data_IF_300128041545
#
_entry.id   IF_300128041545
#
_cell.length_a   1.000
_cell.length_b   1.000
_cell.length_c   1.000
_cell.angle_alpha   90.00
_cell.angle_beta   90.00
_cell.angle_gamma   90.00
#
_symmetry.space_group_name_H-M   'P 1'
#
loop_
_entity.id
_entity.type
_entity.pdbx_description
1 polymer ?
#
# COMPACT_ATOMS: atom_id res chain seq x y z
N UNK A 1 -20.59 20.59 -23.41
CA UNK A 1 -19.62 19.67 -23.13
C UNK A 1 -19.88 19.11 -22.19
N UNK A 2 -19.60 19.61 -21.08
CA UNK A 2 -19.62 18.55 -19.42
C UNK A 2 -20.36 17.83 -18.99
N UNK A 3 -22.56 18.38 -19.48
CA UNK A 3 -23.39 16.99 -19.60
C UNK A 3 -22.72 15.33 -19.98
N UNK A 4 -22.51 15.77 -21.50
CA UNK A 4 -22.11 14.49 -22.25
C UNK A 4 -21.13 13.61 -21.61
N UNK A 5 -20.06 14.54 -20.81
CA UNK A 5 -19.28 13.72 -20.37
C UNK A 5 -19.12 12.91 -19.20
N UNK A 6 -20.24 13.90 -18.36
CA UNK A 6 -20.69 13.05 -17.04
C UNK A 6 -21.60 11.75 -17.06
N UNK A 7 -22.33 11.81 -18.21
CA UNK A 7 -23.45 10.98 -18.87
C UNK A 7 -22.66 9.91 -19.10
N UNK A 8 -21.27 10.16 -19.94
CA UNK A 8 -20.45 9.07 -20.29
C UNK A 8 -19.59 8.49 -19.00
N UNK A 9 -19.56 9.01 -18.38
CA UNK A 9 -18.46 8.35 -17.08
C UNK A 9 -19.73 7.22 -16.58
N UNK A 10 -21.07 8.08 -15.98
CA UNK A 10 -21.99 7.24 -15.42
C UNK A 10 -21.91 6.02 -16.50
N UNK A 11 -22.61 5.99 -17.47
CA UNK A 11 -22.75 4.34 -18.08
C UNK A 11 -21.61 3.66 -18.50
N UNK A 12 -20.68 4.35 -18.15
CA UNK A 12 -19.16 3.47 -18.03
C UNK A 12 -19.21 2.70 -16.94
N UNK A 13 -19.53 3.50 -15.81
CA UNK A 13 -19.75 2.62 -14.25
C UNK A 13 -20.82 1.95 -14.22
N UNK A 14 -21.92 2.30 -14.70
CA UNK A 14 -23.35 1.12 -14.56
C UNK A 14 -23.03 -0.20 -15.47
N UNK A 15 -21.58 -0.24 -16.12
CA UNK A 15 -21.39 -1.67 -17.04
C UNK A 15 -21.31 -2.96 -15.38
N UNK A 16 -20.88 -2.38 -14.35
CA UNK A 16 -20.45 -2.86 -12.95
C UNK A 16 -21.29 -2.45 -11.89
N UNK A 17 -22.84 -2.32 -11.88
CA UNK A 17 -23.45 -2.07 -10.63
C UNK A 17 -23.58 -2.63 -9.65
N UNK A 18 -22.89 -1.91 -8.15
CA UNK A 18 -23.54 -2.69 -6.94
C UNK A 18 -24.24 -3.22 -6.85
N UNK A 19 -24.28 -4.80 -5.91
CA UNK A 19 -25.49 -5.08 -5.56
C UNK A 19 -25.90 -4.41 -4.37
N UNK A 20 -27.67 -4.79 -4.32
CA UNK A 20 -28.54 -4.39 -2.84
C UNK A 20 -27.78 -4.20 -2.13
N UNK A 21 -27.26 -4.82 -1.74
CA UNK A 21 -26.11 -4.99 -0.37
C UNK A 21 -24.83 -5.28 -0.45
N UNK A 22 -23.76 -3.77 -0.09
CA UNK A 22 -22.68 -4.06 0.27
C UNK A 22 -22.23 -4.70 1.49
N UNK A 23 -21.51 -6.05 1.37
CA UNK A 23 -20.96 -6.79 2.53
C UNK A 23 -20.03 -6.38 2.98
N UNK A 24 -20.28 -5.72 4.41
CA UNK A 24 -19.19 -4.89 5.19
C UNK A 24 -18.30 -5.72 5.94
N UNK A 25 -19.06 -6.39 6.72
CA UNK A 25 -18.23 -7.50 7.74
C UNK A 25 -17.65 -8.86 7.13
N UNK A 26 -18.18 -9.69 5.83
CA UNK A 26 -17.48 -11.07 5.30
C UNK A 26 -16.27 -10.48 4.70
N UNK A 27 -15.41 -10.41 5.50
CA UNK A 27 -13.48 -10.70 4.79
C UNK A 27 -13.62 -11.34 3.39
N UNK A 28 -13.96 -12.55 3.01
CA UNK A 28 -14.17 -13.76 2.33
C UNK A 28 -14.80 -12.65 1.10
N UNK A 29 -16.21 -12.26 1.31
CA UNK A 29 -16.78 -11.34 0.33
C UNK A 29 -16.44 -10.08 -0.18
N UNK A 30 -15.84 -9.91 1.30
CA UNK A 30 -15.26 -8.31 0.63
C UNK A 30 -14.39 -7.96 -0.42
N UNK A 31 -13.16 -9.23 -0.14
CA UNK A 31 -11.83 -9.56 -1.39
C UNK A 31 -12.19 -9.70 -2.76
N UNK A 32 -13.76 -10.59 -2.45
CA UNK A 32 -14.79 -10.98 -3.98
C UNK A 32 -15.00 -9.35 -4.53
N UNK A 33 -15.49 -8.22 -3.63
CA UNK A 33 -15.96 -7.16 -5.09
C UNK A 33 -15.07 -6.23 -6.12
N UNK A 34 -15.84 -6.17 -6.66
CA UNK A 34 -15.50 -5.52 -7.93
C UNK A 34 -16.70 -4.81 -8.77
N UNK A 35 -17.12 -3.54 -8.39
CA UNK A 35 -18.47 -3.21 -8.49
C UNK A 35 -18.40 -1.31 -8.46
N UNK A 36 -19.23 -0.72 -9.34
CA UNK A 36 -19.40 0.57 -8.56
C UNK A 36 -20.64 0.82 -8.24
N UNK A 37 -20.43 2.36 -7.74
CA UNK A 37 -21.43 3.03 -6.89
C UNK A 37 -21.48 4.05 -7.41
N UNK A 38 -22.66 4.68 -8.31
CA UNK A 38 -22.61 6.40 -8.54
C UNK A 38 -23.48 6.80 -7.74
N UNK A 39 -23.02 7.75 -7.08
CA UNK A 39 -24.36 8.86 -6.62
C UNK A 39 -23.69 9.98 -7.24
N UNK A 40 -25.05 11.08 -7.30
CA UNK A 40 -24.71 12.82 -7.19
C UNK A 40 -25.71 13.43 -6.32
N UNK A 41 -25.80 14.64 -5.99
CA UNK A 41 -26.36 15.42 -5.81
C UNK A 41 -25.78 17.17 -5.49
N UNK A 42 -26.56 17.86 -4.91
CA UNK A 42 -26.58 19.49 -4.66
C UNK A 42 -25.02 19.49 -4.26
N UNK A 43 -24.23 20.51 -4.64
CA UNK A 43 -23.23 21.32 -4.36
C UNK A 43 -22.79 21.14 -2.66
N UNK A 44 -21.87 20.50 -1.87
CA UNK A 44 -22.25 19.92 -0.73
C UNK A 44 -22.74 18.80 -0.15
N UNK A 45 -23.40 17.95 -0.58
CA UNK A 45 -24.11 16.74 -0.79
C UNK A 45 -23.85 16.01 -1.68
N UNK A 46 -23.22 15.21 -2.14
CA UNK A 46 -23.13 14.54 -3.28
C UNK A 46 -23.18 12.99 -3.38
N UNK A 47 -24.05 12.76 -2.21
CA UNK A 47 -24.61 11.06 -1.85
C UNK A 47 -26.03 11.18 -2.19
N UNK A 48 -27.02 12.17 -2.23
CA UNK A 48 -28.10 12.45 -2.60
C UNK A 48 -29.05 11.37 -3.02
N UNK A 49 -28.59 11.49 -4.05
CA UNK A 49 -29.17 10.55 -5.22
C UNK A 49 -27.85 9.29 -5.96
N UNK A 50 -28.42 8.05 -5.46
CA UNK A 50 -27.78 6.64 -5.93
C UNK A 50 -28.04 6.14 -7.43
N UNK A 51 -27.78 6.33 -8.55
CA UNK A 51 -28.21 5.77 -9.57
C UNK A 51 -28.32 3.72 -9.31
N UNK A 52 -29.65 3.37 -10.47
CA UNK A 52 -29.87 2.09 -10.29
C UNK A 52 -29.95 1.95 -11.84
N UNK A 53 -30.54 2.69 -12.81
CA UNK A 53 -30.67 2.50 -14.46
C UNK A 53 -30.63 3.75 -14.69
N UNK A 54 -29.91 3.37 -16.13
CA UNK A 54 -29.20 4.61 -16.95
C UNK A 54 -30.38 4.58 -18.15
N UNK A 55 -31.41 5.35 -18.51
CA UNK A 55 -32.32 5.69 -19.47
C UNK A 55 -31.30 6.76 -20.86
N UNK A 56 -32.34 6.70 -21.31
CA UNK A 56 -31.88 7.79 -22.98
C UNK A 56 -31.95 8.88 -22.40
N UNK A 57 -33.43 9.52 -21.72
CA UNK A 57 -33.49 10.70 -21.72
C UNK A 57 -32.92 10.72 -19.72
N UNK A 58 -32.56 10.39 -19.32
CA UNK A 58 -31.76 10.55 -17.67
C UNK A 58 -31.52 9.21 -16.99
N UNK A 59 -31.69 9.03 -15.36
CA UNK A 59 -31.66 8.05 -14.50
C UNK A 59 -32.67 7.67 -14.05
N UNK A 60 -32.55 6.52 -13.26
CA UNK A 60 -33.66 6.28 -12.50
C UNK A 60 -33.48 5.52 -11.09
N UNK A 61 -33.17 5.82 -9.59
CA UNK A 61 -32.08 6.13 -8.59
C UNK A 61 -33.64 6.02 -7.33
N UNK A 62 -32.13 6.21 -6.29
CA UNK A 62 -33.14 6.21 -5.08
C UNK A 62 -32.49 7.42 -4.31
N UNK A 63 -33.55 8.38 -4.42
CA UNK A 63 -32.73 9.52 -3.41
C UNK A 63 -33.22 9.73 -1.88
N UNK A 64 -32.29 10.09 -1.14
CA UNK A 64 -31.75 9.88 0.09
C UNK A 64 -32.20 11.52 0.57
N UNK A 65 -33.25 11.60 1.27
CA UNK A 65 -33.75 12.58 2.24
C UNK A 65 -32.81 12.89 3.35
N UNK A 66 -31.48 13.29 3.32
CA UNK A 66 -30.55 13.30 4.52
C UNK A 66 -30.40 11.82 5.26
N UNK A 67 -29.70 11.90 6.30
CA UNK A 67 -28.99 10.64 6.96
C UNK A 67 -29.56 9.87 7.53
N UNK A 68 -30.73 9.73 6.76
CA UNK A 68 -31.53 8.44 7.08
C UNK A 68 -31.28 7.49 5.97
N UNK A 69 -32.46 5.91 6.55
CA UNK A 69 -32.78 4.90 5.53
C UNK A 69 -33.01 5.05 4.55
N UNK A 70 -34.31 6.50 4.58
CA UNK A 70 -35.82 6.54 4.16
C UNK A 70 -35.04 6.65 2.44
N UNK A 71 -35.65 6.51 1.38
CA UNK A 71 -34.94 6.91 0.24
C UNK A 71 -35.93 6.47 -0.69
N UNK A 72 -36.59 7.40 -1.62
CA UNK A 72 -37.94 7.93 -2.47
C UNK A 72 -37.33 7.52 -3.99
N UNK A 73 -37.62 6.48 -4.97
CA UNK A 73 -37.34 6.37 -6.30
C UNK A 73 -37.88 7.82 -6.91
N UNK A 74 -36.59 8.19 -7.53
CA UNK A 74 -36.56 9.51 -8.57
C UNK A 74 -35.69 9.01 -9.36
N UNK A 75 -36.47 9.70 -10.98
CA UNK A 75 -35.81 10.20 -12.38
C UNK A 75 -35.60 11.48 -12.38
N UNK A 76 -34.35 11.53 -12.90
CA UNK A 76 -33.40 12.60 -12.81
C UNK A 76 -33.14 12.80 -14.41
N UNK A 77 -33.65 14.04 -15.10
CA UNK A 77 -33.59 13.81 -16.53
C UNK A 77 -31.91 14.20 -16.63
N UNK A 78 -31.30 14.06 -18.24
CA UNK A 78 -30.20 14.77 -18.61
C UNK A 78 -29.49 16.26 -18.01
N UNK A 79 -30.63 17.13 -18.27
CA UNK A 79 -30.39 18.94 -18.23
C UNK A 79 -30.38 18.78 -16.61
N UNK A 80 -30.49 18.09 -15.51
CA UNK A 80 -30.05 18.59 -14.17
C UNK A 80 -28.61 18.17 -13.71
N UNK A 81 -27.91 17.34 -14.82
CA UNK A 81 -26.96 16.36 -14.48
C UNK A 81 -25.69 17.54 -14.05
N UNK A 82 -25.78 18.92 -14.69
CA UNK A 82 -25.47 20.18 -14.57
C UNK A 82 -25.22 20.84 -13.27
N UNK A 83 -26.12 20.50 -12.17
CA UNK A 83 -26.46 21.46 -11.55
C UNK A 83 -25.76 20.22 -10.33
N UNK A 84 -25.42 19.16 -10.48
CA UNK A 84 -25.22 18.10 -9.52
C UNK A 84 -23.69 17.62 -9.45
N UNK A 85 -23.50 17.67 -8.21
CA UNK A 85 -21.76 17.03 -8.65
C UNK A 85 -21.72 14.98 -8.67
N UNK A 86 -20.86 14.48 -9.23
CA UNK A 86 -20.60 13.65 -9.18
C UNK A 86 -19.42 12.63 -8.33
N UNK A 87 -20.14 11.32 -7.83
CA UNK A 87 -19.61 10.83 -7.22
C UNK A 87 -19.11 9.41 -7.64
N UNK A 88 -18.54 9.21 -7.98
CA UNK A 88 -18.38 7.62 -8.35
C UNK A 88 -17.57 6.59 -7.88
N UNK A 89 -18.05 5.76 -6.87
CA UNK A 89 -17.34 4.43 -5.71
C UNK A 89 -16.83 3.35 -6.43
N UNK A 90 -15.53 3.09 -7.10
CA UNK A 90 -15.27 1.77 -7.06
C UNK A 90 -14.79 1.17 -5.53
N UNK A 91 -15.58 -0.03 -5.85
CA UNK A 91 -15.23 -0.80 -4.87
C UNK A 91 -14.72 -2.42 -5.69
N UNK A 92 -13.43 -2.53 -4.96
CA UNK A 92 -12.67 -3.74 -5.50
C UNK A 92 -11.77 -4.08 -4.21
N UNK A 93 -12.26 -5.28 -3.92
CA UNK A 93 -11.85 -6.11 -2.44
C UNK A 93 -11.65 -5.61 -1.53
N UNK A 94 -10.28 -4.93 -0.77
CA UNK A 94 -10.97 -3.95 0.81
C UNK A 94 -10.76 -2.45 0.28
N UNK A 95 -10.06 -2.17 -0.76
CA UNK A 95 -10.01 -1.10 -1.55
C UNK A 95 -11.33 -0.04 -1.76
N UNK A 96 -11.99 1.38 -1.15
CA UNK A 96 -12.65 2.30 -1.90
C UNK A 96 -12.15 3.15 -2.42
N UNK A 97 -12.47 3.25 -3.71
CA UNK A 97 -11.77 4.39 -4.62
C UNK A 97 -12.77 5.59 -5.30
N UNK A 98 -12.51 6.54 -4.42
CA UNK A 98 -13.71 7.90 -4.96
C UNK A 98 -13.41 8.58 -6.43
N UNK A 99 -14.02 9.21 -6.96
CA UNK A 99 -13.92 9.64 -7.83
C UNK A 99 -14.67 10.67 -8.43
N UNK A 100 -14.50 12.08 -8.05
CA UNK A 100 -15.60 12.99 -7.66
C UNK A 100 -15.39 13.81 -9.29
N UNK A 101 -14.32 13.68 -10.38
CA UNK A 101 -14.06 14.31 -11.72
C UNK A 101 -14.30 13.34 -12.51
N UNK A 102 -15.55 13.43 -13.53
CA UNK A 102 -15.83 12.48 -14.81
C UNK A 102 -14.99 12.07 -15.43
N UNK A 103 -13.99 12.92 -16.04
CA UNK A 103 -12.81 13.05 -16.64
C UNK A 103 -11.55 12.07 -15.96
N UNK A 104 -11.10 12.38 -14.49
CA UNK A 104 -10.20 11.33 -13.47
C UNK A 104 -11.09 10.25 -13.79
N UNK A 105 -12.49 9.92 -13.95
CA UNK A 105 -12.88 8.09 -13.63
C UNK A 105 -12.68 7.76 -15.21
N UNK A 106 -12.99 8.33 -16.05
CA UNK A 106 -12.77 8.14 -17.71
C UNK A 106 -11.32 7.33 -17.86
N UNK A 107 -10.43 8.31 -17.65
CA UNK A 107 -8.93 8.42 -17.82
C UNK A 107 -8.60 7.17 -16.80
N UNK A 108 -8.77 7.25 -15.80
CA UNK A 108 -7.90 5.95 -14.87
C UNK A 108 -8.74 4.39 -14.96
N UNK A 109 -10.02 4.62 -15.68
CA UNK A 109 -10.67 3.68 -15.75
C UNK A 109 -10.16 3.22 -17.09
N UNK A 110 -9.95 3.89 -18.21
CA UNK A 110 -9.32 3.10 -19.74
C UNK A 110 -7.73 2.87 -19.11
N UNK A 111 -6.73 3.18 -18.42
CA UNK A 111 -5.70 3.08 -18.41
C UNK A 111 -5.59 1.86 -17.66
N UNK A 112 -6.13 1.39 -16.65
CA UNK A 112 -6.37 0.35 -15.49
C UNK A 112 -5.67 0.89 -14.60
N UNK A 113 -5.36 1.99 -13.94
CA UNK A 113 -4.68 2.74 -13.31
C UNK A 113 -5.47 2.34 -11.48
N UNK A 114 -6.53 1.86 -11.55
CA UNK A 114 -6.80 1.10 -11.17
C UNK A 114 -6.67 0.16 -9.92
N UNK A 115 -5.80 -0.75 -10.69
CA UNK A 115 -4.71 -2.16 -10.38
C UNK A 115 -3.47 -1.48 -9.44
N UNK A 116 -3.21 0.17 -10.13
CA UNK A 116 -1.73 0.03 -9.55
C UNK A 116 -1.51 0.27 -8.28
N UNK A 117 -2.42 0.95 -6.99
CA UNK A 117 -2.93 1.43 -5.51
C UNK A 117 -2.43 0.10 -5.11
N UNK A 118 -3.36 -0.81 -5.70
CA UNK A 118 -3.36 -2.33 -4.77
C UNK A 118 -2.37 -3.15 -5.25
N UNK A 119 -1.76 -3.20 -5.84
CA UNK A 119 -0.31 -4.05 -6.10
C UNK A 119 0.94 -2.85 -5.21
N UNK A 120 0.79 -1.43 -5.17
CA UNK A 120 1.03 -0.74 -4.02
C UNK A 120 1.13 -1.21 -2.96
N UNK A 121 -0.37 -1.43 -2.20
CA UNK A 121 -0.36 -1.42 -0.94
C UNK A 121 0.00 -2.91 -0.32
N UNK A 122 0.24 -4.17 -1.65
CA UNK A 122 0.08 -5.25 -1.60
C UNK A 122 2.01 -5.56 -1.35
N UNK A 123 2.42 -4.89 -2.29
CA UNK A 123 3.94 -5.04 -2.46
C UNK A 123 4.22 -4.36 -1.03
N UNK A 124 3.87 -3.08 -0.72
CA UNK A 124 4.31 -2.43 0.60
C UNK A 124 3.51 -3.42 1.72
N UNK A 125 2.75 -4.13 1.84
CA UNK A 125 2.62 -5.27 2.93
C UNK A 125 3.72 -6.06 2.74
N UNK A 126 3.93 -6.66 1.43
CA UNK A 126 4.51 -7.53 1.61
C UNK A 126 6.12 -7.32 1.78
N UNK A 127 6.77 -6.35 1.17
CA UNK A 127 7.99 -5.56 1.51
C UNK A 127 8.28 -4.99 2.92
N UNK A 128 7.40 -4.61 3.30
CA UNK A 128 7.29 -4.08 5.00
C UNK A 128 7.56 -5.18 5.94
N UNK A 129 6.55 -5.97 5.59
CA UNK A 129 6.22 -7.43 6.35
C UNK A 129 7.65 -8.42 6.74
N UNK A 130 8.39 -8.41 5.16
CA UNK A 130 9.23 -9.65 5.10
C UNK A 130 10.97 -8.75 5.22
N UNK A 131 10.79 -7.62 5.17
CA UNK A 131 12.22 -7.00 4.82
C UNK A 131 13.03 -6.01 5.64
N UNK A 132 12.47 -5.35 6.47
CA UNK A 132 13.33 -4.16 7.61
C UNK A 132 13.27 -4.37 9.32
N UNK A 133 11.92 -4.45 9.62
CA UNK A 133 12.08 -4.29 11.20
C UNK A 133 12.38 -5.64 12.21
N UNK A 134 12.15 -6.69 11.47
CA UNK A 134 12.92 -7.93 12.18
C UNK A 134 14.20 -8.20 12.13
N UNK A 135 14.40 -8.22 10.60
CA UNK A 135 15.95 -8.11 9.78
C UNK A 135 16.78 -7.30 10.84
N UNK A 136 16.40 -6.17 10.81
CA UNK A 136 17.30 -4.63 11.44
C UNK A 136 17.45 -5.02 13.14
N UNK A 137 16.10 -5.37 13.43
CA UNK A 137 16.25 -6.10 15.35
C UNK A 137 17.02 -6.93 15.49
N UNK A 138 16.83 -7.96 14.68
CA UNK A 138 17.44 -9.18 14.60
C UNK A 138 19.40 -9.20 14.74
N UNK A 139 19.55 -8.24 13.70
CA UNK A 139 21.20 -7.71 14.11
C UNK A 139 21.42 -6.71 14.76
N UNK A 140 20.48 -6.00 15.47
CA UNK A 140 21.19 -5.29 15.97
C UNK A 140 21.37 -6.11 17.51
N UNK A 141 20.19 -7.08 18.17
CA UNK A 141 20.21 -7.90 19.16
C UNK A 141 21.56 -8.71 18.71
N UNK A 142 22.21 -9.19 17.86
CA UNK A 142 23.09 -10.06 17.90
C UNK A 142 24.43 -9.50 17.81
N UNK A 143 24.60 -8.20 17.28
CA UNK A 143 25.43 -6.92 17.58
C UNK A 143 25.46 -6.78 19.39
N UNK A 144 24.34 -6.37 20.08
CA UNK A 144 24.22 -6.24 21.35
C UNK A 144 24.79 -7.65 22.23
N UNK A 145 24.54 -8.47 21.83
CA UNK A 145 25.17 -9.83 22.89
C UNK A 145 26.82 -9.48 22.04
N UNK A 146 27.24 -9.19 21.55
CA UNK A 146 28.36 -9.40 20.29
C UNK A 146 29.00 -8.01 21.29
N UNK A 147 28.95 -6.73 21.35
CA UNK A 147 29.31 -5.64 22.11
C UNK A 147 29.45 -6.16 23.77
N UNK A 148 28.48 -6.62 24.56
CA UNK A 148 28.36 -7.37 25.97
C UNK A 148 29.36 -8.54 26.47
N UNK A 149 29.56 -9.28 24.95
CA UNK A 149 30.85 -10.56 25.17
C UNK A 149 31.82 -10.06 25.13
N UNK A 150 32.54 -8.91 24.04
CA UNK A 150 33.46 -8.60 24.28
C UNK A 150 33.99 -7.79 25.23
N UNK A 151 32.97 -6.94 25.64
CA UNK A 151 33.54 -6.10 27.10
C UNK A 151 33.37 -6.33 28.32
N UNK A 152 33.13 -8.03 28.32
CA UNK A 152 33.44 -8.95 29.42
C UNK A 152 32.18 -9.06 30.08
N UNK A 153 30.93 -8.61 29.66
CA UNK A 153 29.85 -8.49 30.21
C UNK A 153 28.81 -9.31 29.53
N UNK A 154 28.91 -11.03 29.37
CA UNK A 154 28.18 -11.39 28.53
C UNK A 154 26.74 -11.51 29.14
N UNK A 155 25.26 -11.26 28.17
CA UNK A 155 24.37 -11.48 28.27
C UNK A 155 23.51 -13.11 28.45
N UNK A 156 22.91 -13.47 29.26
CA UNK A 156 22.65 -14.89 29.54
C UNK A 156 21.44 -15.01 29.31
N UNK A 157 20.16 -14.28 29.44
CA UNK A 157 19.16 -14.62 29.22
C UNK A 157 18.51 -13.37 28.34
N UNK A 158 17.25 -13.56 28.11
CA UNK A 158 16.33 -12.49 27.25
C UNK A 158 16.16 -11.64 28.40
N UNK A 159 15.90 -11.71 29.42
CA UNK A 159 15.65 -10.68 30.74
C UNK A 159 16.72 -9.56 30.05
N UNK A 160 17.89 -10.36 30.13
CA UNK A 160 19.20 -9.10 30.11
C UNK A 160 19.29 -8.40 28.89
N UNK A 161 18.77 -9.18 27.38
CA UNK A 161 18.79 -8.23 26.60
C UNK A 161 17.33 -7.15 26.46
N UNK A 162 16.67 -7.65 27.12
CA UNK A 162 15.47 -6.81 27.29
C UNK A 162 15.67 -5.58 27.99
N UNK A 163 16.49 -6.13 29.21
CA UNK A 163 16.95 -4.58 30.22
C UNK A 163 18.03 -4.01 29.27
N UNK A 164 18.92 -4.47 28.15
CA UNK A 164 19.77 -3.43 28.23
C UNK A 164 18.99 -2.52 26.39
N UNK A 165 18.24 -3.24 26.35
CA UNK A 165 17.27 -2.48 24.87
C UNK A 165 16.63 -1.79 25.49
N UNK A 166 15.96 -1.47 26.37
CA UNK A 166 14.42 -0.89 26.74
C UNK A 166 14.41 -0.03 28.39
N UNK A 167 15.92 -0.77 29.06
CA UNK A 167 16.15 -0.68 30.51
C UNK A 167 14.92 -1.25 31.31
N UNK A 168 15.17 -1.09 32.80
CA UNK A 168 13.75 -2.09 33.63
C UNK A 168 12.81 -2.06 33.13
N UNK A 169 12.52 -0.55 33.31
CA UNK A 169 10.82 -0.29 32.87
C UNK A 169 9.94 -1.08 31.30
N UNK A 170 10.39 -2.19 31.18
CA UNK A 170 10.06 -3.02 29.81
C UNK A 170 9.41 -4.00 31.06
N UNK A 171 9.65 -4.35 32.21
CA UNK A 171 8.62 -5.30 33.16
C UNK A 171 7.76 -4.92 33.73
N UNK A 172 7.47 -3.60 33.61
CA UNK A 172 5.91 -3.00 33.90
C UNK A 172 5.13 -2.41 32.15
N UNK A 173 5.31 -2.63 31.47
CA UNK A 173 4.86 -3.10 30.29
C UNK A 173 3.60 -3.52 30.11
N UNK A 174 2.65 -3.03 29.43
CA UNK A 174 1.33 -4.76 29.85
C UNK A 174 1.49 -5.29 28.24
N UNK A 175 2.39 -5.28 27.79
CA UNK A 175 2.57 -6.45 26.56
C UNK A 175 4.32 -7.30 26.97
N UNK A 176 4.77 -7.14 28.26
CA UNK A 176 5.54 -7.24 28.76
C UNK A 176 5.98 -9.35 27.97
N UNK A 177 5.05 -10.20 28.21
CA UNK A 177 4.53 -11.36 27.95
C UNK A 177 4.88 -11.74 26.43
N UNK A 178 4.60 -10.64 25.38
CA UNK A 178 4.77 -11.21 24.10
C UNK A 178 5.71 -10.48 23.74
N UNK A 179 6.55 -9.41 24.32
CA UNK A 179 8.32 -8.92 24.27
C UNK A 179 8.83 -10.50 24.57
N UNK A 180 8.80 -10.50 25.45
CA UNK A 180 9.69 -11.73 26.11
C UNK A 180 9.79 -12.73 25.23
N UNK A 181 8.50 -13.49 24.92
CA UNK A 181 8.74 -15.00 24.15
C UNK A 181 8.89 -14.34 22.58
N UNK A 182 8.73 -13.00 22.37
CA UNK A 182 9.68 -12.32 20.90
C UNK A 182 11.39 -12.95 20.90
N UNK A 183 11.88 -11.83 21.90
CA UNK A 183 12.98 -12.18 22.54
C UNK A 183 13.31 -13.40 22.39
N UNK A 184 13.03 -14.55 22.90
CA UNK A 184 13.53 -15.98 23.34
C UNK A 184 13.40 -16.74 22.41
N UNK A 185 12.03 -16.54 21.25
CA UNK A 185 12.28 -17.09 20.11
C UNK A 185 13.30 -16.96 19.12
N UNK A 186 13.50 -15.37 19.21
CA UNK A 186 14.87 -14.95 18.64
C UNK A 186 16.32 -15.61 19.17
N UNK A 187 16.44 -16.22 20.26
CA UNK A 187 17.62 -16.57 20.74
C UNK A 187 18.10 -17.94 20.36
N UNK A 188 16.49 -18.36 20.16
CA UNK A 188 16.68 -20.02 19.89
C UNK A 188 16.70 -20.03 18.35
N UNK A 189 16.08 -19.13 17.38
CA UNK A 189 16.93 -19.26 16.24
C UNK A 189 18.38 -18.83 15.93
N UNK A 190 19.20 -17.70 16.66
CA UNK A 190 20.80 -17.86 16.65
C UNK A 190 20.92 -18.95 16.70
N UNK A 191 20.64 -19.87 17.89
CA UNK A 191 21.47 -21.05 18.71
C UNK A 191 20.98 -22.05 17.35
N UNK A 192 19.78 -22.08 16.45
CA UNK A 192 19.34 -23.14 15.89
C UNK A 192 20.91 -22.72 14.88
N UNK A 193 20.60 -21.39 14.27
CA UNK A 193 21.82 -21.22 13.37
C UNK A 193 23.12 -21.63 13.26
N UNK A 194 23.45 -21.32 15.08
CA UNK A 194 24.32 -21.54 15.05
C UNK A 194 25.08 -20.33 14.96
N UNK A 195 25.12 -19.42 15.48
CA UNK A 195 25.43 -17.40 15.35
C UNK A 195 25.35 -17.57 16.89
N UNK A 196 24.73 -18.45 17.95
CA UNK A 196 24.79 -18.39 19.23
C UNK A 196 25.23 -19.14 19.98
N UNK A 197 25.84 -20.04 21.03
CA UNK A 197 26.23 -21.38 21.53
C UNK A 197 26.10 -20.89 22.75
N UNK A 198 25.04 -21.96 23.48
CA UNK A 198 24.80 -22.43 24.55
C UNK A 198 25.74 -22.64 25.94
N UNK A 199 26.50 -21.71 26.44
CA UNK A 199 27.85 -22.17 27.24
C UNK A 199 27.66 -22.58 28.53
N UNK A 200 28.81 -22.63 29.39
CA UNK A 200 28.00 -22.77 30.99
C UNK A 200 27.18 -22.41 31.79
N UNK A 201 26.52 -22.86 32.50
CA UNK A 201 25.34 -22.02 32.83
C UNK A 201 24.55 -20.96 32.27
N UNK A 202 24.23 -21.29 30.82
CA UNK A 202 23.30 -20.51 30.51
C UNK A 202 23.58 -19.45 29.90
N UNK A 203 24.87 -18.93 30.12
CA UNK A 203 25.92 -17.50 29.15
C UNK A 203 25.41 -18.11 28.08
N UNK A 204 24.83 -17.11 26.81
CA UNK A 204 25.45 -16.96 25.54
C UNK A 204 26.53 -16.49 25.07
N UNK A 205 27.48 -17.69 24.12
CA UNK A 205 28.73 -16.98 23.92
C UNK A 205 28.14 -17.01 22.37
N UNK A 206 28.84 -16.24 21.51
CA UNK A 206 28.77 -15.83 20.31
C UNK A 206 29.66 -16.96 19.64
N UNK A 207 29.29 -17.55 18.59
CA UNK A 207 30.00 -18.25 17.78
C UNK A 207 30.38 -18.01 16.48
N UNK A 208 31.23 -18.32 15.60
CA UNK A 208 32.02 -17.72 14.67
C UNK A 208 31.28 -17.55 13.49
N UNK A 209 30.01 -18.47 13.38
CA UNK A 209 28.76 -17.85 12.18
C UNK A 209 28.26 -16.47 12.38
N UNK A 210 28.20 -15.95 13.37
CA UNK A 210 27.92 -14.61 13.55
C UNK A 210 28.14 -13.49 13.22
N UNK A 211 29.69 -13.79 13.47
CA UNK A 211 30.41 -12.72 12.75
C UNK A 211 30.19 -12.61 10.72
N UNK A 212 30.02 -14.01 10.17
CA UNK A 212 29.47 -14.08 9.15
C UNK A 212 28.85 -13.58 8.62
N UNK A 213 27.52 -13.46 9.49
CA UNK A 213 25.88 -12.83 9.47
C UNK A 213 26.21 -11.66 9.63
N UNK A 214 26.88 -11.05 10.62
CA UNK A 214 26.87 -9.13 10.42
C UNK A 214 28.12 -8.85 9.37
N UNK A 215 28.72 -9.21 9.09
CA UNK A 215 29.68 -9.12 7.81
C UNK A 215 28.80 -9.29 6.67
N UNK A 216 28.22 -10.27 6.18
CA UNK A 216 27.36 -10.31 4.96
C UNK A 216 26.21 -9.24 5.24
N UNK A 217 25.34 -9.09 6.71
CA UNK A 217 24.72 -7.73 6.36
C UNK A 217 24.92 -6.59 5.87
N UNK A 218 26.37 -6.34 6.50
CA UNK A 218 26.86 -5.35 6.41
C UNK A 218 27.20 -4.96 4.72
N UNK A 219 27.28 -5.85 4.26
CA UNK A 219 27.98 -6.09 2.77
C UNK A 219 26.70 -5.61 1.80
N UNK A 220 25.60 -6.13 2.49
CA UNK A 220 24.06 -6.11 2.19
C UNK A 220 23.59 -4.59 1.90
N UNK A 221 23.88 -4.13 3.07
CA UNK A 221 23.07 -3.05 3.47
C UNK A 221 23.84 -1.89 2.51
N UNK A 222 25.14 -2.28 1.91
CA UNK A 222 26.43 -1.24 1.18
C UNK A 222 26.00 -1.51 -0.09
N UNK A 223 25.88 -3.18 -0.59
CA UNK A 223 25.37 -2.97 -2.30
C UNK A 223 23.83 -2.53 -2.47
N UNK A 224 22.70 -2.28 -1.40
CA UNK A 224 22.00 -1.66 -1.37
C UNK A 224 21.71 -0.34 -1.92
N UNK A 225 22.46 0.35 -1.07
CA UNK A 225 22.34 1.46 -1.13
C UNK A 225 23.61 2.57 -2.76
N UNK A 226 24.23 1.64 -2.82
CA UNK A 226 24.86 1.69 -4.05
C UNK A 226 24.28 1.46 -5.34
N UNK A 227 23.63 0.45 -5.43
CA UNK A 227 22.57 0.04 -6.53
C UNK A 227 21.30 0.56 -6.87
N UNK A 228 20.54 1.01 -5.57
CA UNK A 228 19.90 1.86 -5.55
C UNK A 228 20.28 3.69 -6.32
N UNK A 229 21.48 4.18 -6.16
CA UNK A 229 22.21 5.06 -6.68
C UNK A 229 22.37 4.83 -8.00
N UNK A 230 23.07 4.07 -8.43
CA UNK A 230 23.16 3.69 -9.69
C UNK A 230 21.86 3.61 -10.33
N UNK A 231 20.86 2.76 -10.14
CA UNK A 231 19.70 2.33 -10.82
C UNK A 231 18.74 4.13 -11.36
N UNK A 232 18.82 4.99 -10.33
CA UNK A 232 18.58 6.20 -10.60
C UNK A 232 19.54 6.91 -11.15
N UNK A 233 20.25 6.57 -12.00
CA UNK A 233 21.48 7.34 -12.52
C UNK A 233 21.14 7.10 -14.09
N UNK A 234 20.91 5.35 -14.25
CA UNK A 234 20.48 4.71 -15.72
C UNK A 234 19.18 5.11 -15.84
N UNK A 235 18.02 5.46 -15.13
CA UNK A 235 16.96 5.83 -15.02
C UNK A 235 16.98 7.29 -16.04
N UNK A 236 17.41 8.22 -15.35
CA UNK A 236 18.05 9.49 -15.69
C UNK A 236 18.61 9.28 -17.22
N UNK A 237 19.52 8.45 -17.46
CA UNK A 237 20.59 8.36 -18.50
C UNK A 237 19.31 8.04 -19.72
N UNK A 238 18.51 6.62 -19.46
CA UNK A 238 17.65 6.07 -20.35
C UNK A 238 16.43 7.12 -20.63
N UNK A 239 16.33 8.28 -20.05
CA UNK A 239 15.02 9.29 -20.15
C UNK A 239 15.73 10.11 -20.99
N UNK A 240 16.67 10.45 -20.55
CA UNK A 240 17.33 11.32 -22.18
C UNK A 240 17.63 10.70 -23.36
N UNK A 241 18.28 9.51 -23.37
CA UNK A 241 18.42 8.63 -24.69
C UNK A 241 16.84 8.75 -25.16
N UNK A 242 15.81 8.16 -24.49
CA UNK A 242 14.24 8.15 -25.47
C UNK A 242 14.29 9.27 -25.91
N UNK A 243 14.26 11.20 -24.99
CA UNK A 243 14.42 11.87 -25.44
C UNK A 243 15.00 11.96 -27.02
N UNK A 244 16.28 11.97 -26.86
CA UNK A 244 16.98 12.29 -27.80
C UNK A 244 16.45 11.52 -29.56
N UNK A 245 16.30 10.47 -28.85
CA UNK A 245 15.79 9.74 -30.07
C UNK A 245 13.97 10.26 -30.61
N UNK A 246 13.25 10.40 -29.82
CA UNK A 246 12.48 10.97 -30.09
C UNK A 246 12.42 12.46 -30.95
N UNK A 247 13.65 13.09 -30.24
CA UNK A 247 13.95 14.14 -31.28
C UNK A 247 14.45 13.77 -32.63
N UNK A 248 15.09 12.95 -33.03
CA UNK A 248 15.85 12.44 -33.84
C UNK A 248 14.60 12.17 -34.88
N UNK A 249 13.60 11.19 -34.31
CA UNK A 249 12.65 10.83 -35.16
C UNK A 249 11.30 11.62 -35.72
N UNK A 250 11.50 12.94 -34.61
CA UNK A 250 10.76 14.35 -35.40
C UNK A 250 11.12 14.64 -35.92
N UNK A 251 13.07 14.90 -36.37
CA UNK A 251 12.93 15.51 -37.44
C UNK A 251 13.42 15.53 -38.61
N UNK A 252 13.88 13.71 -38.68
CA UNK A 252 13.54 12.43 -39.64
C UNK A 252 12.16 13.02 -40.34
N UNK A 253 11.09 12.85 -39.39
CA UNK A 253 9.72 12.88 -40.32
C UNK A 253 9.22 14.51 -40.50
N UNK A 254 10.19 15.15 -40.04
CA UNK A 254 10.00 16.96 -40.44
C UNK A 254 11.10 17.13 -41.84
N UNK A 255 10.49 16.95 -42.94
CA UNK A 255 11.82 17.16 -44.18
C UNK A 255 11.91 18.27 -44.23
N UNK A 256 13.35 18.56 -44.46
CA UNK A 256 14.04 20.26 -44.50
C UNK A 256 13.88 20.28 -46.16
N UNK A 257 12.57 20.78 -45.98
CA UNK A 257 11.99 21.65 -47.26
C UNK A 257 11.31 23.07 -46.92
N UNK A 258 12.17 24.14 -46.47
CA UNK A 258 11.32 24.97 -45.98
C UNK A 258 12.45 25.80 -45.03
N UNK A 259 13.58 26.26 -46.39
CA UNK A 259 14.24 27.09 -46.85
C UNK A 259 14.81 27.63 -48.11
#
# INVERSE_FOLDING_TARGET
>A
MFVSLKRLAIKLAMRKPAPDRIPLSDMARVRQRDYFVVNFGPKDDRQRFLVRHVMPEGFTGLWFQGNGPNSEQRTIANAELTNFELLITHYFGELEIRYSWSLEFIIKHSFRYEYLPYWRERLGRYFFNRRSLDEKRRIHVLRLVMDSHLNGNPLRSTVDIMSELYGERWLHHPQQEQLHRYYDLMLDSFVEAGELSRGPGRAMEIAPQALNTLDSFSEDERRHGGTMSIQRWMLIVTLFVGFASAVQAYRALVPAHAL
#
